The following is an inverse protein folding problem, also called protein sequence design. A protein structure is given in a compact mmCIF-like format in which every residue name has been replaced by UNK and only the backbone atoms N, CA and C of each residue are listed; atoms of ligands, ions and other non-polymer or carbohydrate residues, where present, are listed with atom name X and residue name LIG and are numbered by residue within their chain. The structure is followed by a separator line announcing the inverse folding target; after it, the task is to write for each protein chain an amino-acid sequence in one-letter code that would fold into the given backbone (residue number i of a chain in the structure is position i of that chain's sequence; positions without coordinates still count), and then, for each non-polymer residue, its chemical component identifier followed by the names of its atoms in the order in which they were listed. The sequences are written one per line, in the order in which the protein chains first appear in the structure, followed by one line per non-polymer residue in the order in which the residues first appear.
data_IF_548561166084
#
_entry.id   IF_548561166084
#
_cell.length_a   1.000
_cell.length_b   1.000
_cell.length_c   1.000
_cell.angle_alpha   90.00
_cell.angle_beta   90.00
_cell.angle_gamma   90.00
#
_symmetry.space_group_name_H-M   'P 1'
#
loop_
_entity.id
_entity.type
_entity.pdbx_description
1 polymer ?
#
# COMPACT_ATOMS: atom_id res chain seq x y z
N UNK A 1 -36.56 -1.64 6.68
CA UNK A 1 -35.79 -2.97 6.88
C UNK A 1 -35.17 -3.09 5.49
N UNK A 2 -33.89 -3.34 6.12
CA UNK A 2 -32.15 -3.25 4.88
C UNK A 2 -32.43 -4.79 4.79
N UNK A 3 -32.35 -5.40 3.90
CA UNK A 3 -32.66 -7.29 3.97
C UNK A 3 -31.07 -7.44 4.23
N UNK A 4 -31.29 -8.10 5.33
CA UNK A 4 -29.80 -8.63 5.61
C UNK A 4 -29.34 -9.70 4.46
N UNK A 5 -28.65 -9.30 3.82
CA UNK A 5 -28.09 -9.68 3.10
C UNK A 5 -26.90 -10.57 3.44
N UNK A 6 -26.50 -12.36 3.64
CA UNK A 6 -25.99 -13.05 4.07
C UNK A 6 -24.22 -12.22 3.82
N UNK A 7 -23.44 -12.45 4.98
CA UNK A 7 -22.15 -12.26 4.88
C UNK A 7 -21.38 -12.55 3.89
N UNK A 8 -21.61 -13.74 3.94
CA UNK A 8 -20.97 -13.91 2.61
C UNK A 8 -21.20 -14.02 1.20
N UNK A 9 -22.02 -12.92 1.07
CA UNK A 9 -22.34 -12.60 -0.46
C UNK A 9 -22.36 -10.73 -0.25
N UNK A 10 -22.14 -10.44 1.08
CA UNK A 10 -22.09 -8.90 0.86
C UNK A 10 -20.32 -8.64 0.87
N UNK A 11 -19.73 -9.98 1.78
CA UNK A 11 -18.14 -9.60 1.84
C UNK A 11 -17.53 -9.15 0.43
N UNK A 12 -17.84 -10.36 -0.51
CA UNK A 12 -17.17 -10.09 -1.82
C UNK A 12 -17.39 -9.07 -2.61
N UNK A 13 -18.89 -8.78 -2.65
CA UNK A 13 -19.81 -7.53 -3.24
C UNK A 13 -19.01 -6.35 -2.55
N UNK A 14 -18.15 -6.04 -1.62
CA UNK A 14 -17.93 -4.72 -0.95
C UNK A 14 -16.36 -4.65 -1.38
N UNK A 15 -15.59 -5.45 -1.26
CA UNK A 15 -14.56 -5.89 -1.62
C UNK A 15 -14.08 -5.67 -3.17
N UNK A 16 -15.03 -6.00 -3.92
CA UNK A 16 -14.83 -5.68 -5.63
C UNK A 16 -15.39 -4.27 -5.70
N UNK A 17 -16.72 -3.83 -5.17
CA UNK A 17 -16.63 -2.29 -4.79
C UNK A 17 -15.68 -1.02 -4.44
N UNK A 18 -15.17 -2.10 -3.39
CA UNK A 18 -13.97 -1.11 -2.73
C UNK A 18 -12.69 -1.30 -3.87
N UNK A 19 -12.31 -2.22 -4.85
CA UNK A 19 -11.12 -2.24 -5.36
C UNK A 19 -11.80 -1.58 -7.12
N UNK A 20 -13.21 -1.49 -7.04
CA UNK A 20 -13.33 -1.20 -8.59
C UNK A 20 -13.23 0.56 -7.86
N UNK A 21 -13.24 1.39 -7.13
CA UNK A 21 -13.49 2.39 -5.99
C UNK A 21 -15.14 3.27 -6.15
N UNK A 22 -15.83 2.12 -5.82
CA UNK A 22 -17.19 2.20 -5.38
C UNK A 22 -17.12 2.39 -3.61
N UNK A 23 -18.05 3.16 -3.54
CA UNK A 23 -18.50 3.22 -2.09
C UNK A 23 -19.18 1.54 -1.49
N UNK A 24 -17.96 1.17 -0.18
CA UNK A 24 -19.06 0.35 0.18
C UNK A 24 -19.99 0.07 0.77
N UNK A 25 -20.50 -1.10 1.49
CA UNK A 25 -21.84 -0.87 1.79
C UNK A 25 -21.68 -0.43 3.82
N UNK A 26 -23.01 -0.44 4.15
CA UNK A 26 -23.30 -0.48 5.72
C UNK A 26 -22.66 -1.45 6.15
N UNK A 27 -22.67 -2.52 5.75
CA UNK A 27 -22.29 -4.07 5.96
C UNK A 27 -21.16 -3.98 6.62
N UNK A 28 -20.10 -2.94 6.08
CA UNK A 28 -18.62 -3.48 6.87
C UNK A 28 -18.46 -2.76 7.96
N UNK A 29 -19.23 -1.95 8.76
CA UNK A 29 -19.23 -1.32 10.03
C UNK A 29 -20.34 -2.20 11.10
N UNK A 30 -20.56 -3.04 10.65
CA UNK A 30 -21.66 -3.98 11.45
C UNK A 30 -21.03 -5.27 11.14
N UNK A 31 -19.81 -5.60 10.65
CA UNK A 31 -19.12 -6.64 10.56
C UNK A 31 -17.84 -6.78 10.39
N UNK A 32 -17.04 -5.53 10.65
CA UNK A 32 -15.66 -5.28 10.79
C UNK A 32 -14.61 -6.45 11.25
N UNK A 33 -15.18 -7.42 11.92
CA UNK A 33 -14.15 -8.01 12.56
C UNK A 33 -14.19 -9.53 11.33
N UNK A 34 -15.40 -9.71 10.67
CA UNK A 34 -15.17 -10.36 9.36
C UNK A 34 -14.67 -10.14 8.22
N UNK A 35 -14.82 -8.59 7.72
CA UNK A 35 -13.77 -7.92 7.23
C UNK A 35 -12.34 -7.67 6.94
N UNK A 36 -11.49 -7.47 8.77
CA UNK A 36 -10.96 -7.51 9.01
C UNK A 36 -9.78 -9.17 8.94
N UNK A 37 -10.85 -9.93 9.02
CA UNK A 37 -10.18 -11.17 8.85
C UNK A 37 -9.86 -11.75 7.59
N UNK A 38 -10.63 -11.75 6.90
CA UNK A 38 -11.03 -11.79 5.10
C UNK A 38 -9.40 -10.92 4.80
N UNK A 39 -9.29 -9.74 5.29
CA UNK A 39 -8.40 -9.28 4.58
C UNK A 39 -6.60 -9.55 5.40
N UNK A 40 -7.15 -9.60 6.77
CA UNK A 40 -6.11 -10.57 7.10
C UNK A 40 -5.54 -11.88 5.92
N UNK A 41 -6.20 -12.89 6.04
CA UNK A 41 -6.46 -14.06 5.33
C UNK A 41 -5.61 -13.76 4.19
N UNK A 42 -5.76 -12.82 3.30
CA UNK A 42 -5.51 -12.24 2.10
C UNK A 42 -4.09 -11.90 2.03
N UNK A 43 -3.72 -11.02 3.11
CA UNK A 43 -2.48 -10.68 2.88
C UNK A 43 -1.74 -11.67 3.51
N UNK A 44 -2.19 -12.38 4.13
CA UNK A 44 -1.10 -13.87 4.77
C UNK A 44 -0.86 -15.15 3.82
N UNK A 45 -1.77 -15.24 2.81
CA UNK A 45 -1.84 -15.71 1.68
C UNK A 45 -0.47 -15.27 0.40
N UNK A 46 -0.75 -13.81 0.87
CA UNK A 46 0.23 -13.19 -0.32
C UNK A 46 1.50 -13.45 0.47
N UNK A 47 1.96 -13.13 1.99
CA UNK A 47 3.19 -13.69 1.79
C UNK A 47 3.63 -15.02 2.01
N UNK A 48 2.63 -16.15 2.20
CA UNK A 48 3.21 -17.43 1.92
C UNK A 48 3.69 -17.52 0.74
N UNK A 49 2.55 -17.23 -0.30
CA UNK A 49 2.85 -17.17 -1.77
C UNK A 49 4.09 -16.63 -2.17
N UNK A 50 4.58 -15.26 -2.02
CA UNK A 50 5.89 -14.90 -2.16
C UNK A 50 6.96 -15.32 -1.33
N UNK A 51 6.96 -16.27 -0.40
CA UNK A 51 8.18 -16.75 0.40
C UNK A 51 8.38 -18.48 0.02
N UNK A 52 7.36 -19.04 -0.91
CA UNK A 52 7.29 -20.59 -0.83
C UNK A 52 8.53 -21.10 -1.94
N UNK A 53 8.85 -20.37 -2.94
CA UNK A 53 10.17 -20.93 -3.58
C UNK A 53 11.53 -20.10 -3.32
N UNK A 54 11.48 -19.27 -2.16
CA UNK A 54 13.05 -19.18 -1.78
C UNK A 54 13.40 -19.87 -1.01
N UNK A 55 14.50 -20.23 -1.30
CA UNK A 55 15.59 -21.12 -0.37
C UNK A 55 16.51 -20.71 1.00
N UNK A 56 16.65 -19.18 0.98
CA UNK A 56 17.28 -18.36 1.95
C UNK A 56 16.06 -18.06 2.81
N UNK A 57 14.82 -18.13 2.51
CA UNK A 57 13.93 -17.01 4.12
C UNK A 57 13.90 -17.96 4.87
N UNK A 58 13.74 -17.56 6.16
CA UNK A 58 13.65 -17.95 7.37
C UNK A 58 11.64 -18.24 7.65
N UNK A 59 11.81 -19.00 8.80
CA UNK A 59 10.74 -19.44 8.91
C UNK A 59 9.43 -18.85 9.31
N UNK A 60 9.61 -17.39 9.83
CA UNK A 60 8.76 -16.51 10.08
C UNK A 60 8.25 -15.61 8.67
N UNK A 61 9.27 -16.15 7.75
CA UNK A 61 8.72 -15.48 6.31
C UNK A 61 7.87 -16.52 5.79
N UNK A 62 8.20 -17.86 5.35
CA UNK A 62 8.03 -18.62 5.08
C UNK A 62 6.11 -19.04 5.75
N UNK A 63 6.04 -18.60 6.71
CA UNK A 63 5.01 -18.53 7.62
C UNK A 63 4.11 -17.40 7.14
N UNK A 64 4.43 -16.64 6.32
CA UNK A 64 3.96 -15.48 5.73
C UNK A 64 3.90 -14.11 6.96
N UNK A 65 4.10 -14.38 8.33
CA UNK A 65 4.09 -13.28 9.51
C UNK A 65 4.40 -12.33 8.78
N UNK A 66 5.86 -11.97 8.05
CA UNK A 66 5.73 -10.86 7.48
C UNK A 66 5.02 -9.92 6.84
N UNK A 67 3.58 -10.36 5.87
CA UNK A 67 2.94 -9.93 5.33
C UNK A 67 1.94 -8.72 6.66
N UNK A 68 1.85 -9.82 7.71
CA UNK A 68 0.72 -9.46 8.90
C UNK A 68 1.68 -8.72 8.61
N UNK A 69 2.94 -8.40 9.97
CA UNK A 69 3.24 -7.54 10.29
C UNK A 69 3.49 -5.99 9.34
N UNK A 70 3.60 -6.26 8.57
CA UNK A 70 3.33 -5.43 7.58
C UNK A 70 2.26 -4.31 7.22
N UNK A 71 1.37 -5.07 7.25
CA UNK A 71 -0.23 -4.44 7.14
C UNK A 71 -0.68 -3.77 8.70
N UNK A 72 -0.03 -4.39 9.65
CA UNK A 72 -0.19 -3.44 10.81
C UNK A 72 0.36 -1.92 10.78
N UNK A 73 1.82 -2.44 10.38
CA UNK A 73 3.00 -1.47 10.15
C UNK A 73 2.58 -0.23 9.72
N UNK A 74 1.98 -0.51 8.32
CA UNK A 74 1.47 0.49 7.35
C UNK A 74 0.35 0.63 7.99
N UNK A 75 -0.57 0.55 8.61
CA UNK A 75 -1.77 1.09 8.66
C UNK A 75 -1.44 2.05 10.28
N UNK A 76 -0.25 1.74 10.58
CA UNK A 76 -0.18 2.46 11.83
C UNK A 76 1.09 3.71 11.19
N UNK A 77 1.93 3.78 10.62
CA UNK A 77 2.16 4.40 9.15
C UNK A 77 1.36 5.47 9.05
N UNK A 78 0.53 5.24 8.14
CA UNK A 78 -0.52 5.87 7.33
C UNK A 78 -1.62 6.37 8.64
N UNK A 79 -2.15 5.84 9.83
CA UNK A 79 -2.49 6.40 11.25
C UNK A 79 -1.83 7.78 11.38
N UNK A 80 -0.51 7.69 12.35
CA UNK A 80 0.23 8.49 12.10
C UNK A 80 0.30 9.99 11.37
N UNK A 81 1.07 9.93 9.99
CA UNK A 81 0.94 10.70 9.08
C UNK A 81 -0.82 11.33 8.79
N UNK A 82 -1.88 10.79 8.87
CA UNK A 82 -2.79 11.84 8.71
C UNK A 82 -3.47 12.17 10.01
N UNK A 83 -3.09 11.82 11.45
CA UNK A 83 -3.81 12.42 12.42
C UNK A 83 -3.52 13.63 12.40
N UNK A 84 -2.68 14.55 12.05
CA UNK A 84 -2.23 15.73 12.21
C UNK A 84 -3.25 16.87 11.58
N UNK A 85 -3.47 16.02 10.36
CA UNK A 85 -4.65 16.74 9.06
C UNK A 85 -6.22 16.86 10.00
N UNK A 86 -6.49 15.86 10.89
CA UNK A 86 -7.75 16.24 11.56
C UNK A 86 -8.42 15.65 10.58
N UNK A 87 -8.19 14.13 9.69
CA UNK A 87 -9.31 13.49 8.96
C UNK A 87 -10.67 13.24 9.81
N UNK A 88 -12.18 13.01 8.58
CA UNK A 88 -12.71 12.87 9.54
C UNK A 88 -12.87 11.65 9.63
N UNK A 89 -13.62 11.44 10.90
CA UNK A 89 -13.83 9.66 11.19
C UNK A 89 -12.69 8.84 11.50
N UNK A 90 -11.11 9.23 11.55
CA UNK A 90 -10.11 8.67 10.93
C UNK A 90 -10.17 7.88 12.43
N UNK A 91 -9.57 6.79 12.52
CA UNK A 91 -9.43 5.67 13.25
C UNK A 91 -8.85 4.59 12.90
N UNK A 92 -7.65 4.39 13.68
CA UNK A 92 -6.80 3.32 13.46
C UNK A 92 -7.18 1.70 12.64
N UNK A 93 -8.71 1.47 13.33
CA UNK A 93 -9.60 0.28 13.06
C UNK A 93 -10.02 0.65 11.24
N UNK A 94 -10.61 1.72 11.20
CA UNK A 94 -10.80 2.12 9.91
C UNK A 94 -9.58 2.37 8.90
N UNK A 95 -8.07 2.50 9.21
CA UNK A 95 -7.22 2.52 8.43
C UNK A 95 -6.52 1.03 8.24
N UNK A 96 -6.62 0.43 9.32
CA UNK A 96 -6.55 -1.15 9.50
C UNK A 96 -6.98 -1.66 8.41
N UNK A 97 -8.50 -1.56 8.34
CA UNK A 97 -9.42 -1.95 7.69
C UNK A 97 -9.30 -2.03 6.51
N UNK A 98 -9.00 -0.52 6.02
CA UNK A 98 -8.95 -0.30 4.53
C UNK A 98 -7.82 -0.94 4.05
N UNK A 99 -6.46 -1.02 4.77
CA UNK A 99 -5.34 -1.67 4.40
C UNK A 99 -5.76 -3.07 4.22
N UNK A 100 -6.28 -3.96 5.16
CA UNK A 100 -6.73 -5.32 4.58
C UNK A 100 -7.10 -5.36 3.67
N UNK A 101 -8.37 -4.95 3.79
CA UNK A 101 -9.12 -5.04 2.05
C UNK A 101 -8.80 -4.44 1.00
N UNK A 102 -7.60 -3.99 1.03
CA UNK A 102 -6.71 -3.58 -0.32
C UNK A 102 -5.25 -4.76 -0.82
N UNK A 103 -5.70 -6.02 0.43
CA UNK A 103 -4.81 -7.08 0.18
C UNK A 103 -5.21 -8.09 -1.08
N UNK A 104 -5.88 -8.40 -1.62
CA UNK A 104 -6.31 -9.06 -2.48
C UNK A 104 -5.82 -9.40 -3.86
N UNK A 105 -5.06 -8.10 -4.40
CA UNK A 105 -4.38 -7.80 -5.36
C UNK A 105 -2.93 -7.89 -5.44
N UNK A 106 -2.65 -8.04 -4.06
CA UNK A 106 -1.15 -8.73 -3.40
C UNK A 106 -1.11 -10.29 -3.57
N UNK A 107 -1.95 -11.17 -4.45
CA UNK A 107 -2.04 -12.10 -4.40
C UNK A 107 -1.23 -12.36 -5.72
N UNK A 108 -1.78 -11.41 -6.60
CA UNK A 108 -0.56 -11.44 -7.74
C UNK A 108 0.70 -11.75 -7.93
N UNK A 109 1.21 -11.27 -6.53
CA UNK A 109 2.65 -11.64 -6.77
C UNK A 109 2.97 -12.85 -6.17
N UNK A 110 1.88 -13.76 -5.80
CA UNK A 110 1.96 -15.33 -4.89
C UNK A 110 2.35 -15.99 -6.43
N UNK A 111 2.12 -15.36 -7.94
CA UNK A 111 2.13 -16.37 -9.16
C UNK A 111 3.58 -16.45 -9.29
N UNK A 112 3.79 -17.57 -9.47
CA UNK A 112 5.40 -18.26 -10.10
C UNK A 112 5.89 -17.96 -11.36
N UNK A 113 5.73 -16.60 -11.85
CA UNK A 113 5.81 -16.46 -13.37
C UNK A 113 7.24 -16.62 -13.94
N UNK A 114 8.26 -16.73 -12.84
CA UNK A 114 9.43 -17.34 -13.33
C UNK A 114 9.71 -18.82 -14.04
N UNK A 115 8.42 -19.48 -13.67
CA UNK A 115 8.11 -20.94 -14.06
C UNK A 115 7.57 -21.09 -15.62
N UNK A 116 7.23 -20.07 -15.81
CA UNK A 116 6.30 -19.94 -17.19
C UNK A 116 7.36 -19.28 -18.48
N UNK A 117 8.26 -18.42 -17.98
CA UNK A 117 8.38 -17.37 -18.85
C UNK A 117 10.11 -17.21 -18.89
N UNK A 118 10.84 -16.99 -19.87
CA UNK A 118 12.52 -16.45 -19.66
C UNK A 118 12.76 -15.40 -18.59
N UNK A 119 13.51 -15.71 -18.02
CA UNK A 119 14.13 -14.72 -16.86
C UNK A 119 14.10 -13.71 -17.19
N UNK A 120 14.09 -12.81 -18.15
CA UNK A 120 14.08 -11.63 -18.76
C UNK A 120 12.39 -11.03 -18.87
N UNK A 121 11.87 -11.67 -19.18
CA UNK A 121 10.36 -11.79 -19.40
C UNK A 121 9.42 -11.79 -18.42
N UNK A 122 10.25 -12.85 -17.03
CA UNK A 122 9.50 -12.88 -15.86
C UNK A 122 9.44 -11.80 -15.30
N UNK A 123 11.04 -11.42 -15.25
CA UNK A 123 11.57 -9.69 -14.82
C UNK A 123 10.74 -8.51 -14.89
N UNK A 124 10.33 -8.41 -16.03
CA UNK A 124 9.46 -7.91 -16.43
C UNK A 124 8.21 -7.80 -16.32
N UNK A 125 7.30 -8.82 -15.86
CA UNK A 125 6.19 -9.16 -15.54
C UNK A 125 6.05 -8.74 -13.95
N UNK A 126 7.21 -9.07 -13.16
CA UNK A 126 7.01 -9.14 -12.21
C UNK A 126 7.33 -7.50 -11.38
N UNK A 127 7.92 -6.46 -12.16
CA UNK A 127 7.70 -5.26 -12.12
C UNK A 127 6.90 -4.74 -12.76
N UNK A 128 5.83 -5.36 -13.56
CA UNK A 128 4.42 -4.67 -14.12
C UNK A 128 3.44 -5.13 -12.68
N UNK A 129 3.79 -6.37 -12.59
CA UNK A 129 2.51 -6.28 -11.47
C UNK A 129 2.88 -5.67 -10.16
N UNK A 130 3.88 -5.50 -10.08
CA UNK A 130 4.86 -4.39 -8.53
C UNK A 130 3.64 -2.92 -9.11
N UNK A 131 4.06 -2.46 -9.88
CA UNK A 131 4.04 -0.78 -10.65
C UNK A 131 2.25 -0.74 -10.86
N UNK A 132 1.63 -2.01 -11.11
CA UNK A 132 0.22 -1.46 -11.57
C UNK A 132 -0.74 -1.60 -10.10
N UNK A 133 -0.19 -2.98 -9.65
CA UNK A 133 -0.83 -3.38 -7.87
C UNK A 133 -0.17 -1.95 -7.20
N UNK A 134 0.69 -1.52 -6.75
CA UNK A 134 1.10 -0.44 -6.24
C UNK A 134 0.32 1.22 -6.33
N UNK A 135 0.20 1.25 -7.99
CA UNK A 135 -0.53 2.25 -8.53
C UNK A 135 -1.66 2.32 -7.91
N UNK A 136 -1.70 0.94 -8.41
CA UNK A 136 -3.72 0.94 -8.00
C UNK A 136 -4.07 0.88 -6.13
N UNK A 137 -3.05 0.98 -4.97
CA UNK A 137 -3.25 1.12 -4.10
C UNK A 137 -3.52 2.29 -3.45
N UNK A 138 -2.52 3.13 -4.36
CA UNK A 138 -2.02 4.45 -4.12
C UNK A 138 -3.31 5.21 -4.54
N UNK A 139 -4.16 5.21 -5.66
CA UNK A 139 -5.44 5.58 -6.17
C UNK A 139 -6.38 5.09 -5.33
N UNK A 140 -7.00 3.87 -4.57
CA UNK A 140 -7.32 3.70 -3.79
C UNK A 140 -7.17 4.52 -2.52
N UNK A 141 -6.19 4.65 -1.72
CA UNK A 141 -5.84 5.45 -0.92
C UNK A 141 -6.07 6.84 -1.06
N UNK A 142 -6.12 7.49 -2.00
CA UNK A 142 -6.62 8.92 -2.81
C UNK A 142 -8.27 8.79 -2.47
N UNK A 143 -8.45 8.11 -3.04
CA UNK A 143 -10.06 7.99 -3.13
C UNK A 143 -10.83 8.11 -1.71
N UNK A 144 -10.18 6.85 -0.91
CA UNK A 144 -10.53 6.98 0.13
C UNK A 144 -10.18 8.24 1.72
N UNK A 145 -9.29 8.51 1.44
CA UNK A 145 -8.79 10.01 1.87
C UNK A 145 -9.37 11.55 1.42
N UNK A 146 -10.43 11.50 0.29
CA UNK A 146 -10.80 12.36 -0.49
C UNK A 146 -12.57 11.43 0.24
N UNK A 147 -12.75 10.63 0.37
CA UNK A 147 -14.60 10.08 0.27
C UNK A 147 -14.90 10.18 1.73
N UNK A 148 -13.63 8.97 2.69
CA UNK A 148 -14.02 8.63 3.84
C UNK A 148 -13.38 10.03 5.01
N UNK A 149 -12.01 10.11 4.41
CA UNK A 149 -11.06 11.01 5.26
C UNK A 149 -11.64 12.72 5.50
N UNK A 150 -12.47 12.92 3.93
CA UNK A 150 -12.94 14.21 4.19
C UNK A 150 -11.94 15.56 3.54
N UNK A 151 -10.85 14.88 2.90
CA UNK A 151 -9.54 15.54 2.63
C UNK A 151 -10.08 16.42 1.54
N UNK A 152 -9.77 17.13 0.95
CA UNK A 152 -9.85 18.00 -0.75
C UNK A 152 -8.97 17.04 -1.35
N UNK A 153 -8.98 17.53 -3.00
CA UNK A 153 -8.24 16.20 -3.35
C UNK A 153 -6.56 16.65 -3.41
N UNK A 154 -5.92 17.79 -3.50
CA UNK A 154 -4.86 18.45 -3.11
C UNK A 154 -4.11 18.02 -2.04
N UNK A 155 -4.91 17.74 -0.74
CA UNK A 155 -4.87 17.13 0.28
C UNK A 155 -4.35 16.03 0.48
N UNK A 156 -5.60 15.29 0.38
CA UNK A 156 -5.05 13.84 -0.23
C UNK A 156 -4.00 13.50 -0.86
N UNK A 157 -3.53 13.96 -2.43
CA UNK A 157 -2.31 14.20 -2.77
C UNK A 157 -0.89 14.07 -2.12
N UNK A 158 -1.02 15.55 -1.20
CA UNK A 158 0.15 15.61 -0.41
C UNK A 158 0.44 14.39 0.43
N UNK A 159 -0.81 14.12 0.96
CA UNK A 159 -0.77 13.10 2.23
C UNK A 159 -0.70 11.72 1.71
N UNK A 160 -0.72 11.18 -0.08
CA UNK A 160 -0.19 9.97 -0.05
C UNK A 160 1.35 9.99 -0.68
N UNK A 161 1.63 11.40 -1.31
CA UNK A 161 2.78 11.13 -2.04
C UNK A 161 4.58 11.54 -0.90
N UNK A 162 3.82 12.23 0.29
CA UNK A 162 4.77 12.77 1.51
C UNK A 162 5.54 11.00 1.63
N UNK A 163 4.84 10.25 1.98
CA UNK A 163 5.19 8.86 2.75
C UNK A 163 6.28 8.22 1.85
N UNK A 164 5.28 7.98 0.97
CA UNK A 164 5.91 8.13 -0.43
C UNK A 164 7.21 7.94 -0.56
N UNK A 165 7.68 9.40 -0.92
CA UNK A 165 8.79 10.38 -1.63
C UNK A 165 9.81 10.02 -0.06
N UNK A 166 9.51 10.02 1.20
CA UNK A 166 10.05 9.57 2.07
C UNK A 166 10.82 8.27 2.29
N UNK A 167 10.01 7.69 1.89
CA UNK A 167 10.23 6.37 1.78
C UNK A 167 11.46 6.13 0.73
N UNK A 168 11.34 6.83 -0.47
CA UNK A 168 12.19 6.67 -1.89
C UNK A 168 13.27 6.92 -1.55
N UNK A 169 13.34 8.31 -0.75
CA UNK A 169 14.39 9.58 -0.28
C UNK A 169 15.32 8.64 0.57
N UNK A 170 14.66 8.16 1.76
CA UNK A 170 15.05 7.13 3.09
C UNK A 170 16.21 5.89 2.43
N UNK A 171 15.07 5.42 1.04
CA UNK A 171 15.76 3.83 0.91
C UNK A 171 17.36 3.89 0.49
N UNK A 172 17.52 5.37 -1.07
CA UNK A 172 18.24 6.27 -1.60
C UNK A 172 19.52 6.57 -0.36
N UNK A 173 19.66 7.02 0.46
CA UNK A 173 20.11 7.86 1.53
C UNK A 173 20.49 6.85 1.96
N UNK A 174 20.58 5.46 2.88
CA UNK A 174 20.51 4.49 3.39
C UNK A 174 21.17 3.28 2.22
N UNK A 175 21.53 3.68 1.01
CA UNK A 175 21.79 3.05 0.03
C UNK A 175 21.51 1.20 0.21
N UNK A 176 19.95 1.42 0.97
CA UNK A 176 19.39 0.86 0.50
C UNK A 176 18.26 0.02 -0.57
N UNK A 177 18.67 0.90 -1.46
CA UNK A 177 17.59 0.60 -3.03
C UNK A 177 17.77 -0.44 -3.48
N UNK A 178 19.71 -1.06 -3.92
CA UNK A 178 20.14 -2.24 -4.45
C UNK A 178 19.63 -3.22 -3.65
N UNK A 179 19.55 -3.67 -1.83
CA UNK A 179 19.13 -4.49 -1.27
C UNK A 179 17.05 -4.65 -1.77
N UNK A 180 16.97 -3.90 -1.46
CA UNK A 180 14.93 -3.97 -1.70
C UNK A 180 14.69 -4.50 -3.19
N UNK A 181 15.12 -3.90 -4.17
CA UNK A 181 15.44 -4.49 -5.57
C UNK A 181 15.79 -5.34 -5.42
N UNK A 182 16.91 -6.13 -4.97
CA UNK A 182 17.29 -7.76 -5.32
C UNK A 182 16.70 -8.48 -4.20
N UNK A 183 15.57 -8.12 -3.50
CA UNK A 183 14.94 -8.81 -2.57
C UNK A 183 13.27 -8.64 -3.13
N UNK A 184 12.98 -7.83 -3.78
CA UNK A 184 11.53 -7.56 -4.46
C UNK A 184 11.90 -8.08 -6.29
N UNK A 185 12.76 -8.02 -6.77
CA UNK A 185 12.36 -8.93 -8.18
C UNK A 185 13.08 -10.34 -7.96
N UNK A 186 13.58 -11.03 -7.01
CA UNK A 186 13.72 -12.48 -7.04
C UNK A 186 14.71 -12.57 -7.53
N UNK A 187 15.66 -11.91 -7.91
CA UNK A 187 17.06 -12.17 -9.45
C UNK A 187 18.69 -13.02 -8.41
N UNK A 188 18.14 -13.97 -9.31
CA UNK A 188 19.90 -14.74 -8.85
C UNK A 188 20.81 -13.68 -9.57
N UNK A 189 22.43 -13.62 -8.99
CA UNK A 189 23.42 -12.46 -9.12
C UNK A 189 24.05 -13.30 -10.42
N UNK A 190 23.27 -13.96 -11.39
CA UNK A 190 24.03 -14.05 -13.05
C UNK A 190 22.79 -12.90 -14.27
N UNK A 191 21.74 -12.76 -13.30
CA UNK A 191 20.73 -11.65 -14.56
C UNK A 191 20.90 -10.38 -14.57
N UNK A 192 22.26 -9.77 -14.72
CA UNK A 192 23.18 -8.57 -14.26
C UNK A 192 22.92 -7.46 -15.90
N UNK A 193 22.36 -8.15 -16.24
CA UNK A 193 22.01 -7.10 -18.25
C UNK A 193 20.76 -6.45 -18.10
N UNK A 194 19.76 -6.90 -17.54
CA UNK A 194 18.47 -6.76 -17.22
C UNK A 194 18.38 -5.74 -15.83
N UNK A 195 18.89 -5.48 -15.42
CA UNK A 195 19.50 -5.03 -14.24
C UNK A 195 19.34 -3.16 -14.18
N UNK A 196 20.15 -2.86 -15.77
CA UNK A 196 20.57 -1.45 -15.75
C UNK A 196 19.23 -0.61 -16.29
N UNK A 197 18.53 -1.22 -17.00
CA UNK A 197 16.80 -0.73 -17.44
C UNK A 197 16.33 -0.29 -15.80
N UNK A 198 15.88 -1.21 -15.10
CA UNK A 198 15.31 -1.43 -13.79
C UNK A 198 16.18 0.10 -12.51
N UNK A 199 17.68 -0.27 -12.92
CA UNK A 199 17.88 0.84 -11.95
C UNK A 199 17.97 2.40 -12.50
N UNK A 200 17.98 2.23 -13.93
CA UNK A 200 17.59 3.88 -14.24
C UNK A 200 15.92 4.46 -13.78
N UNK A 201 15.24 3.24 -13.67
CA UNK A 201 13.84 4.01 -12.76
C UNK A 201 13.97 4.28 -11.89
N UNK A 202 14.57 3.37 -10.74
CA UNK A 202 14.87 3.71 -9.30
C UNK A 202 15.71 5.06 -8.98
N UNK A 203 16.80 5.23 -9.91
CA UNK A 203 17.66 6.83 -9.71
C UNK A 203 16.60 7.41 -10.12
N UNK A 204 15.65 7.70 -11.30
CA UNK A 204 14.91 8.70 -11.75
C UNK A 204 14.20 8.81 -10.34
N UNK A 205 13.23 7.89 -9.81
CA UNK A 205 12.16 7.72 -9.10
C UNK A 205 12.83 8.26 -8.09
N UNK A 206 14.22 7.96 -7.31
CA UNK A 206 14.84 8.46 -6.39
C UNK A 206 15.61 10.12 -6.26
N UNK A 207 15.59 10.42 -7.66
CA UNK A 207 15.76 12.37 -8.12
C UNK A 207 14.69 12.93 -8.09
N UNK A 208 13.88 12.31 -8.31
CA UNK A 208 12.11 13.09 -8.97
C UNK A 208 11.75 12.65 -6.86
N UNK A 209 12.05 11.77 -6.16
CA UNK A 209 11.37 11.89 -4.65
C UNK A 209 12.39 12.74 -3.97
N UNK A 210 13.49 13.08 -4.16
CA UNK A 210 14.66 14.16 -3.58
C UNK A 210 14.14 15.32 -3.48
N UNK A 211 13.81 15.54 -4.96
CA UNK A 211 13.63 16.99 -5.20
C UNK A 211 11.97 17.46 -5.14
N UNK A 212 11.28 16.07 -4.85
CA UNK A 212 9.42 16.43 -4.29
C UNK A 212 9.09 16.93 -2.74
N UNK A 213 10.24 15.36 -2.18
CA UNK A 213 10.61 15.15 -0.79
C UNK A 213 10.34 16.94 0.15
N UNK A 214 11.68 18.14 0.02
CA UNK A 214 10.82 19.07 0.41
C UNK A 214 9.49 20.26 0.03
N UNK A 215 9.44 20.00 -0.98
CA UNK A 215 8.31 20.41 -1.16
C UNK A 215 6.66 20.26 -0.42
N UNK A 216 6.68 18.67 -0.59
CA UNK A 216 5.79 18.44 -0.23
C UNK A 216 5.65 18.05 1.46
N UNK A 217 6.89 18.09 1.94
CA UNK A 217 7.10 18.45 3.16
C UNK A 217 6.53 19.92 3.89
N UNK A 218 6.58 21.20 2.70
CA UNK A 218 6.70 22.49 3.36
C UNK A 218 4.88 22.35 3.41
N UNK A 219 4.24 21.71 2.20
CA UNK A 219 3.04 21.86 2.03
C UNK A 219 2.20 21.14 3.18
N UNK A 220 2.82 19.60 3.33
CA UNK A 220 1.85 19.08 4.36
C UNK A 220 2.19 19.59 6.12
N UNK A 221 3.26 20.17 6.02
CA UNK A 221 3.60 21.14 7.68
C UNK A 221 2.47 22.31 7.51
N UNK A 222 2.53 22.99 6.29
CA UNK A 222 1.58 24.23 6.01
C UNK A 222 0.08 23.61 6.20
N UNK A 223 -0.44 22.59 5.79
CA UNK A 223 -1.93 21.97 6.30
C UNK A 223 -1.65 21.84 7.27
N UNK A 224 -1.10 21.16 8.09
CA UNK A 224 -1.27 20.94 9.54
C UNK A 224 -1.59 22.16 10.29
N UNK A 225 -0.58 22.89 9.72
CA UNK A 225 -1.06 24.36 10.70
C UNK A 225 -2.13 25.04 10.38
N UNK A 226 -2.67 25.41 9.04
CA UNK A 226 -3.78 25.89 8.51
C UNK A 226 -5.17 25.39 9.33
N UNK A 227 -4.95 24.01 9.10
CA UNK A 227 -6.22 23.45 9.60
C UNK A 227 -6.21 23.39 11.06
N UNK A 228 -4.98 23.28 11.89
CA UNK A 228 -4.95 23.74 13.64
C UNK A 228 -5.20 24.69 13.71
N UNK A 229 -5.15 26.15 12.97
CA UNK A 229 -5.51 27.23 13.65
C UNK A 229 -7.11 27.56 12.93
N UNK A 230 -7.91 26.96 12.06
CA UNK A 230 -9.34 27.06 12.21
C UNK A 230 -10.21 26.56 12.95
N UNK A 231 -9.60 25.33 13.68
CA UNK A 231 -10.24 24.68 15.04
C UNK A 231 -10.09 25.56 16.28
N UNK A 232 -9.36 26.49 16.28
CA UNK A 232 -8.76 27.51 17.32
C UNK A 232 -9.43 28.51 17.13
N UNK A 233 -10.56 28.92 16.10
CA UNK A 233 -11.45 30.19 15.90
C UNK A 233 -12.23 29.60 16.81
N UNK A 234 -12.91 30.15 18.40
CA UNK A 234 -14.65 29.97 18.42
C UNK A 234 -15.45 30.53 17.39
N UNK A 235 -16.50 29.78 17.05
CA UNK A 235 -17.55 30.14 16.12
C UNK A 235 -18.28 31.39 16.93
#
# INVERSE_FOLDING_TARGET
MVPQLNLWTELPRDVGRLLTFRRMGPGVRSHAGAYLGFGLAMSWLAGIGRYRDNPRAELWQLAGLGSVAYVFSLALLLWLLILPLRARRWSYRNVLLFVCLTSPPALLYAIPVERFMSGEAALATNAWFLGIVASWRVALLLVFLKRDAGLQAWEAIVACLLPLALIVVSLALLNLEHVVFNLMSGIRAEDQSANDAAYGVVVLLSLFSFVASPLLAIAYLWLVFHRRQFATRPR
#
